data_IF_276892249821
#
_entry.id   IF_276892249821
#
_cell.length_a   1.000
_cell.length_b   1.000
_cell.length_c   1.000
_cell.angle_alpha   90.00
_cell.angle_beta   90.00
_cell.angle_gamma   90.00
#
_symmetry.space_group_name_H-M   'P 1'
#
loop_
_entity.id
_entity.type
_entity.pdbx_description
1 polymer ?
#
# COMPACT_ATOMS: atom_id res chain seq x y z
N UNK A 1 -45.90 28.78 -11.83
CA UNK A 1 -46.02 27.21 -11.56
C UNK A 1 -44.89 26.71 -10.62
N UNK A 2 -45.36 26.01 -9.85
CA UNK A 2 -46.17 25.67 -9.68
C UNK A 2 -46.27 23.69 -10.00
N UNK A 3 -45.31 22.97 -9.37
CA UNK A 3 -46.04 21.33 -9.14
C UNK A 3 -45.95 21.02 -7.54
N UNK A 4 -46.67 21.21 -6.93
CA UNK A 4 -46.86 20.44 -5.56
C UNK A 4 -46.77 18.83 -5.35
N UNK A 5 -45.71 18.19 -4.73
CA UNK A 5 -46.11 17.02 -3.75
C UNK A 5 -46.16 15.88 -4.34
N UNK A 6 -45.75 14.84 -3.77
CA UNK A 6 -46.18 13.70 -3.11
C UNK A 6 -45.10 12.81 -1.49
N UNK A 7 -45.57 13.06 -0.74
CA UNK A 7 -45.35 12.41 0.26
C UNK A 7 -45.37 10.86 0.49
N UNK A 8 -44.72 9.91 0.44
CA UNK A 8 -44.95 8.69 1.20
C UNK A 8 -43.78 8.06 2.29
N UNK A 9 -44.71 7.75 3.44
CA UNK A 9 -44.38 7.18 4.57
C UNK A 9 -44.20 5.84 4.54
N UNK A 10 -43.09 5.15 4.68
CA UNK A 10 -43.11 3.87 5.06
C UNK A 10 -42.54 3.89 6.83
N UNK A 11 -43.17 3.19 7.42
CA UNK A 11 -43.32 2.74 8.89
C UNK A 11 -42.14 1.48 8.41
N UNK A 12 -40.67 1.79 9.36
CA UNK A 12 -40.37 0.26 9.74
C UNK A 12 -40.64 0.26 11.26
N UNK A 13 -41.62 -1.22 11.73
CA UNK A 13 -41.85 -1.71 12.77
C UNK A 13 -40.51 -1.87 13.49
N UNK A 14 -40.11 -1.07 14.32
CA UNK A 14 -38.80 -1.53 15.55
C UNK A 14 -39.30 -2.92 16.44
N UNK A 15 -39.02 -3.60 16.03
CA UNK A 15 -38.60 -4.84 16.75
C UNK A 15 -38.00 -4.81 17.92
N UNK A 16 -38.94 -4.78 19.02
CA UNK A 16 -37.91 -4.72 20.46
C UNK A 16 -37.35 -6.17 20.45
N UNK A 17 -35.91 -6.48 20.55
CA UNK A 17 -35.49 -7.47 21.02
C UNK A 17 -35.43 -7.32 22.44
N UNK A 18 -36.74 -8.05 22.64
CA UNK A 18 -36.52 -8.96 24.27
C UNK A 18 -35.76 -10.19 24.20
N UNK A 19 -34.41 -9.73 24.77
CA UNK A 19 -33.50 -10.69 25.24
C UNK A 19 -33.66 -10.81 26.45
N UNK A 20 -34.49 -11.92 26.96
CA UNK A 20 -34.50 -12.36 28.54
C UNK A 20 -32.70 -12.73 28.77
N UNK A 21 -32.79 -11.33 30.10
CA UNK A 21 -31.51 -11.93 30.99
C UNK A 21 -31.89 -12.87 31.59
N UNK A 22 -30.91 -13.89 32.05
CA UNK A 22 -30.74 -14.84 33.06
C UNK A 22 -30.04 -13.89 33.78
N UNK A 23 -30.45 -13.33 34.85
CA UNK A 23 -29.28 -12.75 36.04
C UNK A 23 -28.91 -13.99 36.83
N UNK A 24 -28.22 -13.75 37.72
CA UNK A 24 -27.17 -14.91 38.68
C UNK A 24 -26.26 -15.84 38.14
N UNK A 25 -25.22 -14.47 38.30
CA UNK A 25 -24.27 -13.99 39.02
C UNK A 25 -23.45 -15.82 39.56
N UNK A 26 -22.42 -16.36 39.07
CA UNK A 26 -21.82 -17.28 39.58
C UNK A 26 -20.80 -17.59 38.38
N UNK A 27 -19.96 -16.87 38.24
CA UNK A 27 -17.98 -17.36 38.18
C UNK A 27 -17.24 -16.16 37.64
N UNK A 28 -17.36 -15.00 38.28
CA UNK A 28 -16.16 -13.93 37.70
C UNK A 28 -14.99 -14.46 38.17
N UNK A 29 -14.43 -15.16 38.29
CA UNK A 29 -13.56 -15.45 38.94
C UNK A 29 -12.42 -16.30 38.17
N UNK A 30 -12.30 -16.67 37.20
CA UNK A 30 -10.81 -16.87 36.12
C UNK A 30 -10.88 -16.79 34.90
N UNK A 31 -11.40 -15.35 34.47
CA UNK A 31 -10.68 -14.92 33.02
C UNK A 31 -9.38 -14.73 32.53
N UNK A 32 -8.77 -15.67 33.15
CA UNK A 32 -7.45 -15.98 32.83
C UNK A 32 -7.73 -15.36 30.95
N UNK A 33 -6.87 -14.33 31.09
CA UNK A 33 -6.31 -13.99 29.45
C UNK A 33 -6.48 -14.50 28.55
N UNK A 34 -7.49 -14.30 27.53
CA UNK A 34 -7.67 -15.14 26.45
C UNK A 34 -6.99 -14.98 24.95
N UNK A 35 -5.35 -15.43 25.27
CA UNK A 35 -4.57 -15.23 24.50
C UNK A 35 -5.23 -15.89 22.93
N UNK A 36 -5.18 -15.45 21.76
CA UNK A 36 -5.93 -15.35 20.64
C UNK A 36 -4.87 -16.62 20.46
N UNK A 37 -5.43 -17.98 20.08
CA UNK A 37 -4.76 -19.32 19.63
C UNK A 37 -4.99 -19.50 18.52
N UNK A 38 -5.66 -18.42 17.48
CA UNK A 38 -5.87 -18.38 16.08
C UNK A 38 -4.85 -18.93 14.99
N UNK A 39 -4.94 -19.56 15.06
CA UNK A 39 -4.14 -19.93 13.46
C UNK A 39 -4.17 -19.12 12.52
N UNK A 40 -4.77 -18.28 12.46
CA UNK A 40 -4.99 -17.22 11.56
C UNK A 40 -4.64 -15.92 11.04
N UNK A 41 -3.49 -15.72 12.43
CA UNK A 41 -3.00 -14.61 11.62
C UNK A 41 -2.11 -14.32 10.68
N UNK A 42 -2.52 -14.12 9.61
CA UNK A 42 -1.54 -13.97 8.35
C UNK A 42 -0.13 -13.82 8.92
N UNK A 43 0.95 -14.81 8.41
CA UNK A 43 2.30 -14.84 9.08
C UNK A 43 3.21 -13.57 8.40
N UNK A 44 3.35 -12.91 9.25
CA UNK A 44 4.03 -11.64 9.16
C UNK A 44 5.07 -11.54 8.77
N UNK A 45 5.07 -10.92 7.37
CA UNK A 45 6.52 -10.86 6.45
C UNK A 45 7.01 -9.44 6.80
N UNK A 46 7.95 -10.21 7.71
CA UNK A 46 8.47 -8.73 8.67
C UNK A 46 9.68 -7.92 7.49
N UNK A 47 9.74 -8.65 6.59
CA UNK A 47 10.64 -7.89 5.84
C UNK A 47 10.05 -6.96 5.07
N UNK A 48 8.54 -7.63 4.27
CA UNK A 48 8.41 -6.47 3.39
C UNK A 48 7.72 -5.22 4.46
N UNK A 49 6.96 -5.63 5.80
CA UNK A 49 6.29 -4.45 6.92
C UNK A 49 8.14 -3.71 6.88
N UNK A 50 9.22 -4.05 6.62
CA UNK A 50 10.06 -3.63 7.02
C UNK A 50 10.99 -2.34 6.22
N UNK A 51 10.12 -3.17 5.00
CA UNK A 51 10.67 -2.24 3.63
C UNK A 51 9.20 -1.08 2.84
N UNK A 52 8.39 -1.68 3.79
CA UNK A 52 7.40 0.16 3.64
C UNK A 52 7.75 0.46 4.65
N UNK A 53 7.95 0.43 5.80
CA UNK A 53 8.48 1.80 6.98
C UNK A 53 9.79 2.55 6.27
N UNK A 54 10.42 1.82 5.52
CA UNK A 54 11.98 3.09 4.66
C UNK A 54 11.50 2.90 3.34
N UNK A 55 10.17 3.24 2.69
CA UNK A 55 10.14 3.36 1.78
C UNK A 55 9.53 4.82 1.48
N UNK A 56 10.03 5.40 0.56
CA UNK A 56 10.09 7.33 0.85
C UNK A 56 8.86 6.66 -0.93
N UNK A 57 8.13 7.76 -0.53
CA UNK A 57 6.52 8.05 -1.53
C UNK A 57 7.55 8.74 -2.69
N UNK A 58 7.31 8.21 -3.98
CA UNK A 58 7.64 9.11 -5.31
C UNK A 58 6.64 9.12 -6.07
N UNK A 59 6.77 9.68 -7.36
CA UNK A 59 5.61 10.03 -8.41
C UNK A 59 6.81 9.88 -9.88
N UNK A 60 5.90 9.20 -11.07
CA UNK A 60 6.19 9.53 -11.58
C UNK A 60 6.17 10.84 -12.86
N UNK A 61 7.19 11.38 -13.70
CA UNK A 61 7.54 12.65 -14.23
C UNK A 61 7.62 12.67 -15.61
N UNK A 62 7.42 11.42 -16.23
CA UNK A 62 7.28 10.82 -17.68
C UNK A 62 6.61 10.16 -18.07
N UNK A 63 5.84 10.19 -19.09
CA UNK A 63 4.85 9.13 -19.82
C UNK A 63 5.77 7.71 -20.00
N UNK A 64 5.01 6.73 -19.64
CA UNK A 64 5.72 5.34 -20.42
C UNK A 64 6.24 4.83 -19.46
N UNK A 65 7.04 5.40 -18.48
CA UNK A 65 8.22 4.68 -17.03
C UNK A 65 7.91 3.16 -16.96
N UNK A 66 9.19 2.55 -17.86
CA UNK A 66 8.48 0.91 -17.38
C UNK A 66 10.11 0.60 -16.69
N UNK A 67 9.32 -0.20 -15.40
CA UNK A 67 9.75 -1.13 -14.88
C UNK A 67 9.92 -2.56 -15.20
N UNK A 68 11.12 -2.35 -14.39
CA UNK A 68 11.99 -3.90 -14.66
C UNK A 68 12.38 -5.03 -13.37
N UNK A 69 12.75 -6.02 -13.30
CA UNK A 69 13.16 -7.13 -13.00
C UNK A 69 14.52 -6.80 -12.24
N UNK A 70 15.38 -5.89 -12.81
CA UNK A 70 16.78 -5.35 -12.62
C UNK A 70 17.09 -4.08 -12.77
N UNK A 71 17.79 -3.18 -12.28
CA UNK A 71 18.58 -2.17 -12.89
C UNK A 71 19.03 -2.00 -13.87
N UNK A 72 18.78 -2.62 -14.97
CA UNK A 72 19.32 -2.55 -16.14
C UNK A 72 18.37 -2.41 -17.28
N UNK A 73 18.42 -2.13 -18.63
CA UNK A 73 17.62 -1.94 -19.86
C UNK A 73 18.07 -3.55 -20.06
N UNK A 74 18.27 -4.35 -20.54
CA UNK A 74 18.20 -5.80 -20.67
C UNK A 74 17.65 -6.38 -20.09
N UNK A 75 17.09 -6.24 -18.71
CA UNK A 75 16.23 -7.15 -18.23
C UNK A 75 14.92 -6.76 -18.47
N UNK A 76 13.73 -7.92 -18.53
CA UNK A 76 12.68 -7.63 -18.69
C UNK A 76 11.65 -6.90 -18.25
N UNK A 77 10.92 -5.40 -19.05
CA UNK A 77 10.12 -4.77 -18.94
C UNK A 77 9.03 -5.54 -18.72
N UNK A 78 8.29 -5.29 -16.83
CA UNK A 78 7.08 -6.33 -16.87
C UNK A 78 5.72 -5.11 -17.08
N UNK A 79 6.08 -4.04 -16.97
CA UNK A 79 5.05 -3.25 -17.75
C UNK A 79 5.62 -1.57 -17.75
N UNK A 80 4.75 -0.81 -17.68
CA UNK A 80 5.41 0.72 -17.55
C UNK A 80 3.88 1.57 -16.75
N UNK A 81 4.31 2.54 -16.18
CA UNK A 81 3.66 3.52 -15.12
C UNK A 81 3.27 4.65 -16.39
N UNK A 82 2.18 5.61 -16.05
CA UNK A 82 1.78 6.82 -17.09
C UNK A 82 2.52 7.63 -15.92
N UNK A 83 2.59 8.84 -16.57
CA UNK A 83 2.81 10.19 -15.64
C UNK A 83 2.08 10.41 -14.30
N UNK A 84 2.50 10.84 -13.39
CA UNK A 84 1.83 11.40 -12.24
C UNK A 84 1.53 10.09 -11.11
N UNK A 85 1.66 8.81 -11.64
CA UNK A 85 1.47 7.54 -10.66
C UNK A 85 2.37 7.83 -9.86
N UNK A 86 1.74 7.33 -8.56
CA UNK A 86 2.70 7.38 -7.54
C UNK A 86 3.28 6.16 -6.80
N UNK A 87 4.75 5.83 -6.86
CA UNK A 87 4.99 5.23 -6.47
C UNK A 87 5.80 4.67 -4.88
N UNK A 88 6.19 3.95 -4.40
CA UNK A 88 6.95 3.32 -3.28
C UNK A 88 8.07 3.33 -3.47
N UNK A 89 9.28 3.97 -3.01
CA UNK A 89 10.44 3.53 -3.23
C UNK A 89 11.88 3.26 -2.36
N UNK A 90 12.27 2.43 -2.23
CA UNK A 90 12.88 1.53 -1.18
C UNK A 90 14.65 2.34 -1.07
N UNK A 91 14.94 2.42 -2.44
CA UNK A 91 16.26 2.90 -1.82
C UNK A 91 16.87 2.80 -3.37
N UNK A 92 17.96 3.42 -3.77
CA UNK A 92 18.63 3.16 -5.79
C UNK A 92 20.31 2.90 -5.80
N UNK A 93 20.71 2.50 -6.33
CA UNK A 93 21.80 1.67 -7.24
C UNK A 93 21.83 2.57 -8.28
N UNK A 94 23.83 2.94 -8.03
CA UNK A 94 24.25 3.48 -9.29
C UNK A 94 25.11 2.32 -9.79
N UNK A 95 25.35 1.33 -9.04
CA UNK A 95 26.40 -0.01 -9.48
C UNK A 95 25.88 -0.56 -10.14
N UNK A 96 26.88 -1.55 -11.31
CA UNK A 96 26.10 -2.25 -11.91
C UNK A 96 24.84 -1.94 -12.98
N UNK A 97 24.72 -0.87 -13.16
CA UNK A 97 23.57 -0.89 -13.66
C UNK A 97 23.83 0.09 -15.70
N UNK A 98 22.76 0.15 -16.16
CA UNK A 98 22.98 0.25 -17.69
C UNK A 98 22.38 2.34 -17.18
N UNK A 99 22.97 2.73 -17.54
CA UNK A 99 23.13 4.87 -18.10
C UNK A 99 21.77 4.68 -18.80
N UNK A 100 20.75 5.48 -18.52
CA UNK A 100 19.63 6.03 -18.95
C UNK A 100 19.40 7.41 -18.82
N UNK A 101 19.53 8.46 -19.69
CA UNK A 101 19.45 9.64 -20.16
C UNK A 101 20.78 9.81 -19.42
N UNK A 102 21.80 9.58 -19.80
CA UNK A 102 23.20 9.94 -18.68
C UNK A 102 23.63 9.50 -17.44
N UNK A 103 22.29 8.96 -16.85
CA UNK A 103 22.24 8.75 -15.21
C UNK A 103 22.02 7.31 -14.99
N UNK A 104 23.47 6.89 -14.16
CA UNK A 104 23.51 5.71 -13.73
C UNK A 104 22.34 5.27 -12.50
N UNK A 105 21.22 5.86 -12.21
CA UNK A 105 20.71 5.97 -11.11
C UNK A 105 19.34 5.11 -11.18
N UNK A 106 19.23 4.15 -10.24
CA UNK A 106 17.77 3.62 -10.79
C UNK A 106 17.19 3.07 -9.32
N UNK A 107 16.05 3.23 -8.98
CA UNK A 107 15.58 2.92 -7.55
C UNK A 107 14.38 1.97 -7.37
N UNK A 108 14.81 0.91 -6.35
CA UNK A 108 13.77 -0.59 -6.26
C UNK A 108 12.96 0.30 -5.52
N UNK A 109 11.50 -0.24 -5.88
CA UNK A 109 10.45 -0.38 -5.47
C UNK A 109 10.07 -1.59 -4.24
N UNK A 110 8.67 -1.12 -4.15
CA UNK A 110 7.99 -2.19 -2.55
C UNK A 110 8.17 -3.59 -3.18
N UNK A 111 7.72 -3.78 -4.58
CA UNK A 111 6.71 -4.45 -5.47
C UNK A 111 8.77 -5.54 -5.58
N UNK A 112 9.31 -4.70 -5.30
CA UNK A 112 10.80 -5.06 -6.06
C UNK A 112 11.46 -5.16 -7.08
N UNK A 113 10.77 -4.02 -8.40
CA UNK A 113 10.93 -4.37 -9.39
C UNK A 113 11.84 -2.50 -9.04
N UNK A 114 12.64 -2.15 -10.33
CA UNK A 114 13.20 -1.02 -10.68
C UNK A 114 12.81 -0.20 -11.66
N UNK A 115 13.21 1.06 -11.49
CA UNK A 115 12.66 1.92 -11.87
C UNK A 115 13.96 2.70 -12.23
N UNK A 116 14.28 3.98 -13.67
CA UNK A 116 15.35 4.71 -14.04
C UNK A 116 14.90 5.94 -13.25
N UNK A 117 15.85 6.40 -12.51
CA UNK A 117 16.00 7.87 -11.86
C UNK A 117 16.36 8.82 -12.93
N UNK A 118 16.49 8.38 -13.98
CA UNK A 118 17.59 9.53 -15.20
C UNK A 118 17.49 10.97 -14.80
N UNK A 119 18.51 11.15 -13.55
CA UNK A 119 18.86 12.48 -12.92
C UNK A 119 17.70 13.09 -12.35
N UNK A 120 16.83 12.01 -11.93
CA UNK A 120 15.46 12.72 -11.34
C UNK A 120 14.32 13.31 -12.04
N UNK A 121 14.93 13.32 -13.54
CA UNK A 121 13.50 13.73 -14.14
C UNK A 121 12.56 12.13 -14.92
N UNK A 122 12.93 11.21 -14.40
CA UNK A 122 11.99 10.50 -14.61
C UNK A 122 11.23 10.07 -13.14
N UNK A 123 11.59 10.16 -12.14
CA UNK A 123 10.73 9.92 -10.97
C UNK A 123 11.19 11.41 -9.87
N UNK A 124 10.26 11.77 -9.39
CA UNK A 124 10.47 12.48 -8.35
C UNK A 124 10.09 11.95 -6.76
N UNK A 125 10.29 11.99 -5.49
CA UNK A 125 10.27 11.48 -4.29
C UNK A 125 10.57 12.85 -3.12
N UNK A 126 9.60 12.41 -1.75
CA UNK A 126 9.42 13.21 -0.91
C UNK A 126 10.85 13.11 0.03
N UNK A 127 11.40 12.71 0.02
CA UNK A 127 12.49 12.41 0.99
C UNK A 127 14.13 11.80 0.84
N UNK A 128 15.20 11.88 1.69
CA UNK A 128 16.44 10.76 0.98
C UNK A 128 15.96 10.01 0.92
N UNK A 129 16.73 9.40 -0.03
CA UNK A 129 16.20 7.82 -0.84
C UNK A 129 17.95 7.21 -0.43
N UNK A 130 17.85 6.01 0.07
CA UNK A 130 19.48 5.44 0.73
C UNK A 130 20.09 4.53 -0.10
N UNK A 131 21.28 4.08 -0.81
CA UNK A 131 21.61 3.34 -1.03
C UNK A 131 21.28 1.98 -1.26
N UNK A 132 20.98 1.43 -2.07
CA UNK A 132 21.18 -0.62 -1.74
C UNK A 132 22.97 -0.96 -1.84
#
# INVERSE_FOLDING_TARGET
MKFSLIALATLLPATAFSAAMPEDAADAADAAPTYYTGSDIPALNLEERDLEKRAVSGYVKTDGLRYRTCPRTTCTAVGQYAKGTKLSLVCYTRSNTTPVNGDKGWAKLTNGYWVALANAAYVGWSGPLNAC
#
